data_IF_070648596066
#
_entry.id   IF_070648596066
#
_cell.length_a   1.000
_cell.length_b   1.000
_cell.length_c   1.000
_cell.angle_alpha   90.00
_cell.angle_beta   90.00
_cell.angle_gamma   90.00
#
_symmetry.space_group_name_H-M   'P 1'
#
loop_
_entity.id
_entity.type
_entity.pdbx_description
1 polymer ?
#
# COMPACT_ATOMS: atom_id res chain seq x y z
N UNK A 1 0.90 43.44 39.70
CA UNK A 1 0.85 42.09 38.84
C UNK A 1 0.79 40.81 39.54
N UNK A 2 0.57 40.05 38.59
CA UNK A 2 -0.31 38.34 38.82
C UNK A 2 1.65 37.99 38.88
N UNK A 3 1.39 36.78 39.94
CA UNK A 3 2.98 35.86 39.29
C UNK A 3 1.94 34.67 39.65
N UNK A 4 2.71 33.36 38.75
CA UNK A 4 2.59 32.09 38.87
C UNK A 4 3.96 31.43 39.24
N UNK A 5 3.26 30.33 39.81
CA UNK A 5 4.41 29.04 39.64
C UNK A 5 4.41 28.10 38.31
N UNK A 6 5.72 28.11 38.19
CA UNK A 6 5.38 27.53 36.91
C UNK A 6 5.57 25.88 37.33
N UNK A 7 4.46 25.06 36.50
CA UNK A 7 3.97 23.41 36.85
C UNK A 7 5.34 23.20 36.91
N UNK A 8 6.54 22.73 36.44
CA UNK A 8 7.88 21.94 36.57
C UNK A 8 8.60 22.21 37.72
N UNK A 9 9.24 23.08 37.97
CA UNK A 9 9.99 23.55 38.90
C UNK A 9 9.67 24.45 40.28
N UNK A 10 8.22 24.63 39.77
CA UNK A 10 7.72 25.23 41.10
C UNK A 10 7.79 27.13 41.51
N UNK A 11 9.19 27.15 40.67
CA UNK A 11 9.57 28.86 40.76
C UNK A 11 8.62 29.77 40.56
N UNK A 12 8.43 31.07 40.73
CA UNK A 12 7.66 32.13 40.92
C UNK A 12 7.71 32.84 39.45
N UNK A 13 7.07 33.39 38.77
CA UNK A 13 6.74 33.65 37.60
C UNK A 13 6.57 34.53 36.89
N UNK A 14 6.50 35.36 36.53
CA UNK A 14 4.98 36.76 36.00
C UNK A 14 3.99 35.68 34.85
N UNK A 15 2.47 36.12 35.70
CA UNK A 15 1.83 35.42 34.80
C UNK A 15 1.31 35.53 33.10
N UNK A 16 2.51 36.39 32.44
CA UNK A 16 2.35 36.63 31.27
C UNK A 16 3.56 36.30 30.15
N UNK A 17 4.36 35.18 31.37
CA UNK A 17 5.85 34.82 30.76
C UNK A 17 5.28 33.68 29.63
N UNK A 18 5.66 33.82 28.57
CA UNK A 18 5.06 32.45 27.33
C UNK A 18 6.03 31.33 27.62
N UNK A 19 7.74 31.23 28.67
CA UNK A 19 8.62 30.68 29.03
C UNK A 19 9.23 30.55 29.83
N UNK A 20 9.02 29.59 30.95
CA UNK A 20 9.47 29.45 32.58
C UNK A 20 11.52 30.07 31.68
N UNK A 21 11.86 31.16 32.82
CA UNK A 21 13.44 31.59 32.40
C UNK A 21 14.04 30.29 33.16
N UNK A 22 13.84 29.73 34.27
CA UNK A 22 14.98 28.63 34.81
C UNK A 22 14.85 27.14 34.26
N UNK A 23 13.44 26.21 34.00
CA UNK A 23 13.90 25.00 33.41
C UNK A 23 12.98 25.40 31.50
N UNK A 24 12.51 26.29 30.87
CA UNK A 24 12.26 26.47 29.52
C UNK A 24 11.30 25.97 28.92
N UNK A 25 10.30 25.27 30.00
CA UNK A 25 8.83 24.86 29.77
C UNK A 25 8.29 26.08 29.89
N UNK A 26 7.13 25.86 28.57
CA UNK A 26 6.06 26.56 27.76
C UNK A 26 4.84 26.46 29.41
N UNK A 27 4.34 27.78 29.18
CA UNK A 27 3.32 28.03 30.10
C UNK A 27 2.34 28.39 28.97
N UNK A 28 1.56 28.12 28.72
CA UNK A 28 0.14 28.12 28.08
C UNK A 28 -0.95 28.44 29.36
N UNK A 29 -2.02 29.06 28.85
CA UNK A 29 -3.25 29.03 29.60
C UNK A 29 -4.11 27.77 29.52
N UNK A 30 -4.04 27.17 30.08
CA UNK A 30 -4.66 25.71 30.33
C UNK A 30 -6.40 26.07 29.98
N UNK A 31 -6.93 25.64 28.97
CA UNK A 31 -8.06 24.95 28.95
C UNK A 31 -7.89 23.31 29.22
N UNK A 32 -8.13 22.57 30.37
CA UNK A 32 -7.41 21.07 30.35
C UNK A 32 -9.12 20.27 29.99
N UNK A 33 -8.27 18.72 29.80
CA UNK A 33 -9.49 17.82 29.71
C UNK A 33 -9.62 16.73 28.38
N UNK A 34 -9.17 16.32 27.88
CA UNK A 34 -8.15 14.99 28.46
C UNK A 34 -7.74 13.91 27.50
N UNK A 35 -6.71 13.79 27.63
CA UNK A 35 -5.68 12.51 27.08
C UNK A 35 -6.34 11.78 25.62
N UNK A 36 -4.74 12.38 24.64
CA UNK A 36 -4.13 11.03 24.00
C UNK A 36 -2.75 11.41 23.40
N UNK A 37 -1.56 10.77 23.77
CA UNK A 37 -0.58 11.03 22.39
C UNK A 37 -1.43 10.50 20.85
N UNK A 38 -1.26 11.13 20.22
CA UNK A 38 -1.64 11.17 18.82
C UNK A 38 -1.69 12.21 18.28
N UNK A 39 -0.59 12.11 17.14
CA UNK A 39 -0.86 13.07 15.58
C UNK A 39 -0.23 14.40 15.48
N UNK A 40 0.43 14.40 14.39
CA UNK A 40 0.09 15.83 13.78
C UNK A 40 1.04 15.80 12.60
N UNK A 41 -0.17 15.34 11.75
CA UNK A 41 0.29 14.68 10.23
C UNK A 41 0.06 15.89 9.27
N UNK A 42 1.16 15.16 8.40
CA UNK A 42 0.92 15.82 6.89
C UNK A 42 -0.47 15.05 6.72
N UNK A 43 -1.46 15.76 6.01
CA UNK A 43 -2.89 15.06 5.54
C UNK A 43 -3.40 13.73 5.85
N UNK A 44 -3.63 13.14 7.34
CA UNK A 44 -4.31 12.39 7.81
C UNK A 44 -5.53 12.84 7.42
N UNK A 45 -6.64 12.63 5.94
CA UNK A 45 -7.42 12.63 5.55
C UNK A 45 -8.32 11.93 6.09
N UNK A 46 -9.17 12.54 7.03
CA UNK A 46 -10.39 11.69 7.55
C UNK A 46 -11.39 11.59 6.37
N UNK A 47 -11.39 10.58 4.90
CA UNK A 47 -12.12 10.20 4.45
C UNK A 47 -13.18 9.59 5.36
N UNK A 48 -14.26 10.10 4.68
CA UNK A 48 -15.66 9.64 5.26
C UNK A 48 -15.48 7.86 5.41
N UNK A 49 -15.82 7.27 6.33
CA UNK A 49 -15.90 5.83 6.54
C UNK A 49 -16.39 4.55 5.73
N UNK A 50 -18.01 5.40 5.00
CA UNK A 50 -18.80 4.62 4.29
C UNK A 50 -18.38 4.83 2.76
N UNK A 51 -17.04 5.58 2.61
CA UNK A 51 -16.85 5.92 1.20
C UNK A 51 -16.02 5.10 0.78
N UNK A 52 -14.85 4.95 1.83
CA UNK A 52 -13.68 4.48 1.59
C UNK A 52 -13.49 2.97 1.35
N UNK A 53 -14.80 1.64 2.20
CA UNK A 53 -14.89 0.40 2.08
C UNK A 53 -15.64 -0.06 0.12
N UNK A 54 -15.75 0.89 -0.45
CA UNK A 54 -16.16 1.37 -1.99
C UNK A 54 -15.35 1.36 -2.75
N UNK A 55 -14.09 2.29 -2.21
CA UNK A 55 -12.75 2.44 -3.03
C UNK A 55 -11.54 1.25 -2.67
N UNK A 56 -11.69 0.69 -1.61
CA UNK A 56 -11.02 -0.80 -1.53
C UNK A 56 -11.72 -1.82 -2.21
N UNK A 57 -12.74 -2.11 -2.69
CA UNK A 57 -13.48 -3.16 -3.56
C UNK A 57 -13.36 -2.77 -5.11
N UNK A 58 -13.24 -1.80 -5.05
CA UNK A 58 -12.75 -1.15 -6.78
C UNK A 58 -11.27 -1.22 -7.16
N UNK A 59 -10.06 -1.15 -6.09
CA UNK A 59 -8.56 -1.37 -6.25
C UNK A 59 -8.64 -2.81 -6.09
N UNK A 60 -9.33 -3.64 -5.47
CA UNK A 60 -8.95 -5.06 -5.34
C UNK A 60 -9.63 -5.65 -6.47
N UNK A 61 -11.00 -5.69 -6.96
CA UNK A 61 -11.13 -5.52 -8.27
C UNK A 61 -10.42 -5.66 -9.20
N UNK A 62 -9.64 -4.08 -9.37
CA UNK A 62 -8.47 -3.88 -10.44
C UNK A 62 -7.99 -4.87 -10.31
N UNK A 63 -6.60 -5.58 -8.98
CA UNK A 63 -5.81 -6.25 -8.71
C UNK A 63 -5.56 -7.42 -9.67
N UNK A 64 -7.11 -8.15 -9.07
CA UNK A 64 -7.37 -9.40 -9.56
C UNK A 64 -7.55 -9.43 -11.25
N UNK A 65 -8.13 -8.56 -11.92
CA UNK A 65 -8.15 -8.62 -13.30
C UNK A 65 -6.53 -7.96 -14.06
N UNK A 66 -5.78 -7.25 -13.62
CA UNK A 66 -4.35 -7.22 -13.92
C UNK A 66 -3.77 -8.41 -13.87
N UNK A 67 -4.03 -9.13 -12.40
CA UNK A 67 -2.95 -10.54 -12.20
C UNK A 67 -3.59 -11.89 -13.17
N UNK A 68 -4.93 -11.86 -13.36
CA UNK A 68 -5.55 -12.52 -14.63
C UNK A 68 -5.03 -12.75 -16.35
N UNK A 69 -5.17 -11.06 -16.26
CA UNK A 69 -3.91 -10.79 -17.64
C UNK A 69 -2.52 -11.67 -17.55
N UNK A 70 -1.68 -11.44 -16.91
CA UNK A 70 -0.77 -12.17 -16.76
C UNK A 70 -0.62 -13.20 -16.63
N UNK A 71 -1.27 -13.90 -16.09
CA UNK A 71 -1.80 -15.61 -16.07
C UNK A 71 -2.22 -15.78 -17.50
N UNK A 72 -2.91 -14.73 -18.68
CA UNK A 72 -3.08 -15.29 -19.99
C UNK A 72 -2.10 -15.15 -20.68
N UNK A 73 -1.06 -14.01 -20.39
CA UNK A 73 -0.07 -14.20 -21.29
C UNK A 73 0.91 -14.83 -21.18
N UNK A 74 1.22 -15.71 -19.51
CA UNK A 74 2.14 -16.30 -19.62
C UNK A 74 1.63 -18.20 -19.92
N UNK A 75 0.25 -18.14 -20.10
CA UNK A 75 -0.23 -19.23 -21.22
C UNK A 75 -0.14 -19.67 -21.93
N UNK A 76 -0.17 -18.33 -22.56
CA UNK A 76 0.10 -17.80 -24.67
C UNK A 76 1.42 -18.20 -24.92
N UNK A 77 2.66 -18.17 -23.48
CA UNK A 77 3.70 -18.56 -23.67
C UNK A 77 3.87 -19.78 -24.12
N UNK A 78 3.74 -20.53 -23.54
CA UNK A 78 3.52 -21.90 -23.01
C UNK A 78 2.52 -22.79 -24.49
N UNK A 79 1.93 -22.19 -24.64
CA UNK A 79 0.57 -23.11 -25.37
C UNK A 79 0.50 -22.52 -26.77
N UNK A 80 1.17 -21.23 -27.17
CA UNK A 80 1.08 -20.95 -28.90
C UNK A 80 2.73 -20.99 -28.77
N UNK A 81 3.57 -22.03 -29.25
CA UNK A 81 4.89 -22.07 -30.17
C UNK A 81 4.76 -22.81 -31.41
N UNK A 82 5.83 -21.81 -32.32
CA UNK A 82 5.87 -22.33 -33.56
C UNK A 82 7.12 -22.01 -34.11
N UNK A 83 8.12 -23.24 -33.92
CA UNK A 83 9.59 -23.53 -34.18
C UNK A 83 9.75 -22.61 -35.72
N UNK A 84 9.05 -22.27 -36.40
CA UNK A 84 9.42 -21.62 -37.93
C UNK A 84 9.37 -22.94 -39.20
N UNK A 85 9.61 -24.36 -38.89
CA UNK A 85 10.54 -25.13 -39.55
C UNK A 85 9.73 -24.72 -41.31
N UNK A 86 8.48 -24.82 -41.35
CA UNK A 86 8.25 -24.96 -42.95
C UNK A 86 8.59 -23.35 -43.71
N UNK A 87 8.83 -22.35 -42.75
CA UNK A 87 8.86 -21.02 -43.29
C UNK A 87 9.87 -20.34 -41.97
N UNK A 88 10.70 -19.76 -41.97
CA UNK A 88 11.68 -19.23 -41.06
C UNK A 88 10.75 -17.90 -40.81
N UNK A 89 9.93 -17.09 -41.34
CA UNK A 89 9.26 -16.13 -41.39
C UNK A 89 7.93 -15.92 -40.21
N UNK A 90 7.48 -17.27 -39.77
CA UNK A 90 6.17 -17.57 -38.83
C UNK A 90 6.74 -18.41 -37.61
N UNK A 91 8.15 -17.85 -37.13
CA UNK A 91 8.27 -18.63 -35.92
C UNK A 91 7.52 -17.64 -34.98
N UNK A 92 6.93 -18.23 -34.27
CA UNK A 92 6.23 -18.00 -32.85
C UNK A 92 6.36 -18.44 -31.16
N UNK A 93 7.29 -17.56 -31.11
CA UNK A 93 7.58 -17.73 -29.21
C UNK A 93 8.74 -18.71 -29.29
N UNK A 94 9.44 -18.64 -30.74
CA UNK A 94 10.98 -19.00 -30.58
C UNK A 94 12.14 -18.10 -30.52
N UNK A 95 12.76 -17.90 -29.99
CA UNK A 95 14.19 -17.15 -29.98
C UNK A 95 15.57 -17.70 -30.15
N UNK A 96 15.62 -18.98 -30.16
CA UNK A 96 17.20 -19.81 -30.70
C UNK A 96 16.45 -21.21 -31.54
N UNK A 97 17.84 -21.58 -32.19
CA UNK A 97 17.55 -22.48 -32.99
C UNK A 97 17.38 -23.87 -31.62
N UNK A 98 16.44 -24.87 -31.96
CA UNK A 98 16.36 -26.05 -31.58
C UNK A 98 15.10 -25.92 -30.40
N UNK A 99 14.15 -26.75 -29.96
CA UNK A 99 12.49 -26.90 -29.80
C UNK A 99 13.31 -26.93 -28.30
N UNK A 100 13.42 -28.00 -27.56
CA UNK A 100 13.67 -27.96 -26.46
C UNK A 100 13.88 -26.78 -25.30
N UNK A 101 14.92 -25.64 -26.72
CA UNK A 101 15.54 -24.49 -25.76
C UNK A 101 14.44 -23.43 -25.56
N UNK A 102 13.62 -23.50 -26.67
CA UNK A 102 12.36 -22.72 -26.42
C UNK A 102 11.30 -22.96 -25.50
N UNK A 103 11.09 -23.83 -25.35
CA UNK A 103 10.68 -24.56 -24.31
C UNK A 103 10.77 -24.12 -23.07
N UNK A 104 12.23 -24.55 -22.67
CA UNK A 104 12.69 -23.76 -21.36
C UNK A 104 11.97 -22.27 -21.38
N UNK A 105 12.72 -21.75 -22.08
CA UNK A 105 12.89 -19.85 -22.61
C UNK A 105 11.13 -19.58 -21.78
N UNK A 106 10.23 -20.30 -22.71
CA UNK A 106 9.12 -19.88 -22.35
C UNK A 106 8.46 -20.23 -20.84
N UNK A 107 8.92 -21.69 -20.54
CA UNK A 107 8.56 -21.90 -19.05
C UNK A 107 9.11 -20.70 -18.17
N UNK A 108 10.29 -20.18 -18.20
CA UNK A 108 11.07 -19.32 -17.61
C UNK A 108 9.77 -18.13 -17.52
N UNK A 109 9.92 -17.45 -18.64
CA UNK A 109 8.66 -16.36 -19.00
C UNK A 109 7.15 -17.05 -18.18
N UNK A 110 6.68 -18.04 -18.27
CA UNK A 110 5.27 -18.18 -18.01
C UNK A 110 5.45 -18.79 -15.93
N UNK A 111 7.00 -18.90 -15.32
CA UNK A 111 7.01 -19.31 -13.62
C UNK A 111 6.88 -17.19 -13.72
N UNK A 112 8.15 -17.16 -14.24
CA UNK A 112 7.77 -15.09 -13.85
C UNK A 112 6.79 -14.14 -13.38
N UNK A 113 5.70 -14.89 -15.08
CA UNK A 113 4.40 -13.86 -15.39
C UNK A 113 3.42 -14.67 -14.51
N UNK A 114 3.73 -16.11 -14.16
CA UNK A 114 2.60 -16.97 -12.94
C UNK A 114 2.68 -15.89 -11.66
N UNK A 115 4.15 -15.75 -11.02
CA UNK A 115 4.49 -15.28 -9.96
C UNK A 115 3.72 -13.97 -9.60
N UNK A 116 3.97 -13.15 -10.44
CA UNK A 116 3.86 -11.74 -10.40
C UNK A 116 1.97 -11.99 -10.45
N UNK A 117 1.42 -12.69 -11.86
CA UNK A 117 -0.11 -12.83 -11.41
C UNK A 117 -0.93 -12.93 -10.13
N UNK A 118 -0.17 -14.68 -9.79
CA UNK A 118 -0.93 -14.92 -8.73
C UNK A 118 -0.52 -13.92 -7.17
N UNK A 119 0.87 -13.29 -6.76
CA UNK A 119 1.25 -12.34 -6.01
C UNK A 119 -0.51 -10.81 -5.80
N UNK A 120 -0.19 -10.37 -7.37
CA UNK A 120 -1.57 -9.77 -7.64
C UNK A 120 -3.13 -9.93 -6.87
N UNK A 121 -3.46 -11.64 -7.52
CA UNK A 121 -4.31 -12.00 -7.05
C UNK A 121 -4.12 -12.07 -5.64
N UNK A 122 -3.71 -12.37 -4.93
CA UNK A 122 -3.39 -12.93 -3.57
C UNK A 122 -3.95 -11.54 -2.69
N UNK A 123 -2.99 -10.50 -3.00
CA UNK A 123 -3.29 -9.18 -2.52
C UNK A 123 -4.31 -8.50 -2.94
N UNK A 124 -5.33 -8.81 -4.13
CA UNK A 124 -6.15 -7.95 -4.24
C UNK A 124 -7.39 -8.41 -3.52
N UNK A 125 -7.60 -9.87 -3.40
CA UNK A 125 -8.17 -11.18 -2.28
C UNK A 125 -7.86 -10.47 -0.99
N UNK A 126 -6.90 -9.97 -0.58
CA UNK A 126 -6.62 -9.77 1.10
C UNK A 126 -7.16 -8.40 0.97
N UNK A 127 -7.12 -7.08 0.53
CA UNK A 127 -7.47 -6.08 0.25
C UNK A 127 -8.94 -6.45 0.45
N UNK A 128 -9.41 -6.62 -0.31
CA UNK A 128 -11.51 -6.86 -0.34
C UNK A 128 -11.75 -8.00 1.02
N UNK A 129 -11.12 -8.72 1.73
CA UNK A 129 -11.08 -9.33 2.85
C UNK A 129 -11.46 -8.17 4.00
N UNK A 130 -10.19 -7.42 3.88
CA UNK A 130 -9.54 -6.23 4.74
C UNK A 130 -11.14 -5.25 4.67
N UNK A 131 -11.38 -4.63 3.48
CA UNK A 131 -12.61 -3.96 3.45
C UNK A 131 -13.83 -4.34 3.56
N UNK A 132 -14.31 -6.21 3.90
CA UNK A 132 -15.44 -6.58 3.99
C UNK A 132 -15.40 -6.67 5.88
N UNK A 133 -13.71 -6.81 6.14
CA UNK A 133 -13.74 -7.18 7.84
C UNK A 133 -13.88 -5.74 8.53
N UNK A 134 -13.95 -4.52 7.75
CA UNK A 134 -14.40 -3.00 8.13
C UNK A 134 -15.56 -2.71 7.93
N UNK A 135 -15.71 -3.07 6.91
CA UNK A 135 -17.72 -3.30 6.62
C UNK A 135 -18.55 -3.94 7.99
N UNK A 136 -17.99 -4.98 8.81
CA UNK A 136 -18.50 -5.56 9.51
C UNK A 136 -18.31 -4.80 11.19
N UNK A 137 -17.18 -4.39 11.10
CA UNK A 137 -17.27 -3.80 12.76
C UNK A 137 -18.13 -2.70 12.85
N UNK A 138 -18.83 -1.69 12.57
CA UNK A 138 -19.57 -0.66 12.66
C UNK A 138 -21.28 -1.14 12.31
#
# INVERSE_FOLDING_TARGET
MALIKCPECGQEISANSVSCFYCGCKIGENDLDLVQEDDCSTDEKTVPKGTRSLEYNKIGKKSIIVGCIFWIIGFFKIFIYNGGEEYSSNSINAYVGGDAYNLIINATYFAGLSVIGGTLIISGILVMIYAKLQEKSY
#
